data_IF_555618994855
#
_entry.id   IF_555618994855
#
_cell.length_a   1.000
_cell.length_b   1.000
_cell.length_c   1.000
_cell.angle_alpha   90.00
_cell.angle_beta   90.00
_cell.angle_gamma   90.00
#
_symmetry.space_group_name_H-M   'P 1'
#
loop_
_entity.id
_entity.type
_entity.pdbx_description
1 polymer ?
#
# COMPACT_ATOMS: atom_id res chain seq x y z
N UNK A 1 7.23 -11.25 2.05
CA UNK A 1 7.08 -9.83 1.47
C UNK A 1 8.64 -10.84 0.68
N UNK A 2 8.22 -10.37 -1.21
CA UNK A 2 9.26 -10.76 -2.30
C UNK A 2 9.27 -9.59 -3.02
N UNK A 3 10.95 -9.22 -3.58
CA UNK A 3 11.11 -8.14 -3.89
C UNK A 3 12.52 -8.32 -5.04
N UNK A 4 12.71 -7.10 -5.25
CA UNK A 4 13.95 -7.32 -6.28
C UNK A 4 14.82 -6.15 -6.29
N UNK A 5 15.49 -5.83 -5.59
CA UNK A 5 16.90 -4.91 -5.49
C UNK A 5 17.82 -4.83 -6.15
N UNK A 6 18.51 -3.48 -6.45
CA UNK A 6 19.63 -3.37 -7.14
C UNK A 6 20.75 -2.86 -6.46
N UNK A 7 21.57 -3.56 -6.34
CA UNK A 7 22.66 -3.63 -5.84
C UNK A 7 24.24 -3.62 -6.47
N UNK A 8 24.89 -3.14 -6.47
CA UNK A 8 25.81 -3.55 -7.21
C UNK A 8 26.48 -3.67 -8.59
N UNK A 9 25.23 -3.11 -9.44
CA UNK A 9 24.92 -3.33 -10.71
C UNK A 9 24.59 -4.47 -11.23
N UNK A 10 23.95 -5.52 -10.04
CA UNK A 10 23.44 -6.75 -9.89
C UNK A 10 21.95 -6.82 -9.38
N UNK A 11 21.05 -7.57 -10.43
CA UNK A 11 19.54 -7.86 -9.61
C UNK A 11 20.09 -8.96 -8.79
N UNK A 12 19.03 -8.57 -7.34
CA UNK A 12 18.95 -9.63 -6.13
C UNK A 12 17.51 -9.50 -5.75
N UNK A 13 17.06 -10.92 -5.66
CA UNK A 13 15.83 -11.22 -5.40
C UNK A 13 15.86 -11.51 -4.03
N UNK A 14 14.95 -10.82 -3.71
CA UNK A 14 14.63 -11.47 -2.10
C UNK A 14 13.02 -11.79 -1.51
N UNK A 15 13.22 -12.58 -0.25
CA UNK A 15 12.46 -13.01 0.41
C UNK A 15 12.30 -12.81 2.12
N UNK A 16 11.63 -12.15 2.61
CA UNK A 16 11.54 -11.64 3.55
C UNK A 16 9.89 -12.25 4.54
N UNK A 17 10.19 -12.67 5.30
CA UNK A 17 9.06 -13.62 6.51
C UNK A 17 9.27 -13.25 7.41
N UNK A 18 7.78 -13.03 8.38
CA UNK A 18 8.23 -13.16 9.95
C UNK A 18 6.73 -14.34 10.04
N UNK A 19 6.88 -15.05 11.69
CA UNK A 19 5.55 -15.49 12.01
C UNK A 19 5.54 -15.53 13.47
N UNK A 20 4.25 -14.57 13.59
CA UNK A 20 4.05 -13.57 14.91
C UNK A 20 2.83 -14.76 15.59
N UNK A 21 3.02 -15.02 17.26
CA UNK A 21 1.74 -15.77 17.98
C UNK A 21 1.87 -13.92 18.78
N UNK A 22 0.06 -13.83 18.79
CA UNK A 22 -0.83 -12.87 19.14
C UNK A 22 -1.74 -14.20 20.86
N UNK A 23 -1.13 -13.21 21.26
CA UNK A 23 -2.13 -13.70 22.57
C UNK A 23 -3.09 -12.45 23.16
N UNK A 24 -4.02 -12.93 24.28
CA UNK A 24 -4.96 -11.74 24.09
C UNK A 24 -4.36 -10.91 25.43
N UNK A 25 -4.15 -9.71 25.37
CA UNK A 25 -4.11 -8.59 26.26
C UNK A 25 -2.63 -8.83 26.09
N UNK A 26 -1.72 -9.53 25.52
CA UNK A 26 0.10 -8.96 25.21
C UNK A 26 -0.10 -8.59 22.98
N UNK A 27 0.16 -7.07 24.06
CA UNK A 27 0.35 -6.27 22.28
C UNK A 27 1.95 -5.55 22.45
N UNK A 28 2.97 -5.76 22.08
CA UNK A 28 2.94 -6.82 20.37
C UNK A 28 3.18 -8.14 20.66
N UNK A 29 2.50 -9.11 19.87
CA UNK A 29 2.41 -10.45 19.63
C UNK A 29 3.98 -11.37 19.75
N UNK A 30 4.41 -12.35 20.28
CA UNK A 30 5.57 -13.00 20.03
C UNK A 30 6.02 -13.18 18.74
N UNK A 31 7.40 -13.23 18.27
CA UNK A 31 7.77 -13.34 17.17
C UNK A 31 8.08 -14.96 17.14
N UNK A 32 7.97 -15.89 16.51
CA UNK A 32 8.04 -17.65 16.17
C UNK A 32 9.20 -17.78 15.34
N UNK A 33 9.10 -17.32 14.35
CA UNK A 33 10.14 -17.23 13.26
C UNK A 33 10.44 -16.05 12.47
N UNK A 34 11.50 -15.70 11.86
CA UNK A 34 11.63 -14.50 11.12
C UNK A 34 13.18 -15.07 10.45
N UNK A 35 12.83 -14.52 9.08
CA UNK A 35 13.70 -15.36 8.01
C UNK A 35 13.88 -14.05 6.63
N UNK A 36 15.09 -14.02 6.61
CA UNK A 36 15.67 -13.17 5.23
C UNK A 36 16.68 -14.03 3.91
N UNK A 37 15.40 -14.93 2.49
CA UNK A 37 16.66 -14.54 2.27
C UNK A 37 16.90 -14.52 0.65
N UNK A 38 18.08 -14.15 0.40
CA UNK A 38 18.56 -13.42 -1.11
C UNK A 38 19.24 -14.27 -1.84
N UNK A 39 19.27 -14.30 -3.35
CA UNK A 39 19.31 -15.01 -4.54
C UNK A 39 20.05 -13.64 -5.41
N UNK A 40 21.48 -13.88 -6.36
CA UNK A 40 21.10 -13.01 -7.14
C UNK A 40 20.20 -13.63 -8.61
N UNK A 41 19.81 -12.80 -9.19
CA UNK A 41 18.93 -13.20 -10.51
C UNK A 41 19.85 -14.14 -11.40
N UNK A 42 19.37 -15.00 -11.95
CA UNK A 42 20.29 -16.36 -12.58
C UNK A 42 20.57 -17.24 -11.30
N UNK A 43 20.84 -17.58 -9.91
CA UNK A 43 21.09 -18.08 -9.39
C UNK A 43 19.76 -18.85 -8.96
N UNK A 44 19.77 -20.53 -8.67
CA UNK A 44 18.82 -21.21 -8.61
C UNK A 44 18.03 -21.60 -7.40
N UNK A 45 19.46 -21.12 -6.51
CA UNK A 45 19.13 -21.40 -5.18
C UNK A 45 19.36 -20.12 -4.48
N UNK A 46 18.65 -19.85 -3.13
CA UNK A 46 18.73 -18.70 -2.04
C UNK A 46 19.39 -18.87 -1.18
N UNK A 47 19.97 -17.83 -0.34
CA UNK A 47 21.00 -17.76 0.25
C UNK A 47 20.27 -17.18 1.86
N UNK A 48 20.16 -18.04 3.06
CA UNK A 48 19.75 -17.86 3.61
C UNK A 48 20.74 -16.29 4.87
N UNK A 49 20.05 -15.66 5.00
CA UNK A 49 21.22 -14.73 5.18
C UNK A 49 20.36 -14.29 7.25
N UNK A 50 18.97 -14.39 7.25
CA UNK A 50 18.74 -14.00 8.37
C UNK A 50 18.12 -15.36 8.72
N UNK A 51 17.54 -16.14 9.86
CA UNK A 51 16.97 -17.15 10.16
C UNK A 51 16.87 -16.89 12.20
N UNK A 52 16.06 -16.79 12.08
CA UNK A 52 15.53 -16.65 14.04
C UNK A 52 14.30 -17.74 13.66
N UNK A 53 14.55 -18.78 15.17
CA UNK A 53 13.26 -19.77 15.35
C UNK A 53 13.63 -19.79 16.56
N UNK A 54 12.35 -19.79 17.60
CA UNK A 54 12.44 -19.93 19.34
C UNK A 54 13.79 -19.06 19.72
N UNK A 55 13.68 -18.00 19.75
CA UNK A 55 14.47 -16.50 20.68
C UNK A 55 15.94 -16.94 19.93
N UNK A 56 16.31 -17.91 19.29
CA UNK A 56 17.30 -18.06 18.46
C UNK A 56 17.66 -17.36 16.95
N UNK A 57 18.87 -16.61 16.60
CA UNK A 57 18.75 -16.51 15.13
C UNK A 57 20.38 -16.31 14.62
N UNK A 58 20.55 -16.94 13.81
CA UNK A 58 22.03 -16.83 12.43
C UNK A 58 21.76 -15.90 11.68
N UNK A 59 23.03 -15.32 11.50
CA UNK A 59 23.04 -14.31 10.49
C UNK A 59 24.35 -14.33 9.52
N UNK A 60 24.21 -14.76 8.53
CA UNK A 60 25.18 -14.72 7.38
C UNK A 60 25.79 -13.47 7.10
N UNK A 61 26.89 -13.14 7.75
CA UNK A 61 27.95 -11.60 7.36
C UNK A 61 28.59 -12.35 5.83
N UNK A 62 28.51 -11.89 4.66
CA UNK A 62 29.38 -11.70 3.81
C UNK A 62 30.57 -11.83 4.26
N UNK A 63 32.08 -12.22 3.65
CA UNK A 63 33.22 -11.68 3.68
C UNK A 63 33.55 -12.42 5.43
N UNK A 64 34.66 -13.42 5.19
CA UNK A 64 35.76 -13.63 5.80
C UNK A 64 35.47 -14.36 7.23
N UNK A 65 34.11 -13.96 7.85
CA UNK A 65 33.44 -14.39 9.17
C UNK A 65 32.52 -15.56 9.56
N UNK A 66 31.92 -15.96 8.65
CA UNK A 66 31.27 -17.05 8.24
C UNK A 66 30.35 -17.06 8.69
N UNK A 67 29.23 -17.83 9.32
CA UNK A 67 28.13 -18.19 9.96
C UNK A 67 28.39 -17.92 11.43
N UNK A 68 27.74 -16.65 11.61
CA UNK A 68 27.64 -16.22 13.12
C UNK A 68 26.35 -16.42 13.91
N UNK A 69 26.33 -17.67 14.50
CA UNK A 69 25.63 -18.58 15.48
C UNK A 69 24.89 -17.89 16.61
N UNK A 70 25.69 -16.53 16.83
CA UNK A 70 25.42 -15.66 18.28
C UNK A 70 24.07 -15.28 18.43
N UNK A 71 23.62 -15.45 19.91
CA UNK A 71 22.24 -15.13 20.22
C UNK A 71 22.49 -13.36 20.26
N UNK A 72 21.63 -12.95 19.19
CA UNK A 72 21.41 -11.40 19.66
C UNK A 72 20.46 -10.91 20.23
N UNK A 73 20.63 -10.03 20.86
CA UNK A 73 19.42 -10.22 22.29
C UNK A 73 17.96 -9.27 21.96
N UNK A 74 17.59 -9.75 21.02
CA UNK A 74 16.13 -9.24 20.76
C UNK A 74 14.76 -9.30 21.16
N UNK A 75 14.52 -8.70 21.90
CA UNK A 75 13.26 -9.28 22.41
C UNK A 75 12.19 -10.18 22.16
N UNK A 76 11.42 -11.25 22.73
CA UNK A 76 10.33 -11.82 21.70
C UNK A 76 9.32 -11.11 21.34
N UNK A 77 9.57 -10.15 21.55
CA UNK A 77 8.25 -9.06 20.72
C UNK A 77 8.44 -7.78 19.50
N UNK A 78 10.13 -8.56 19.22
CA UNK A 78 10.89 -7.31 18.42
C UNK A 78 11.42 -8.07 16.84
N UNK A 79 11.04 -8.10 16.04
CA UNK A 79 11.37 -8.07 14.59
C UNK A 79 12.71 -7.48 14.63
N UNK A 80 13.92 -8.43 13.87
CA UNK A 80 15.40 -8.56 13.91
C UNK A 80 15.62 -7.38 13.07
N UNK A 81 14.90 -7.17 11.76
CA UNK A 81 15.00 -6.51 10.52
C UNK A 81 15.07 -5.30 10.87
N UNK A 82 14.07 -3.97 11.72
CA UNK A 82 14.22 -2.97 12.20
C UNK A 82 15.58 -2.52 12.75
N UNK A 83 16.05 -3.67 13.77
CA UNK A 83 17.06 -3.21 14.46
C UNK A 83 18.47 -3.79 13.31
N UNK A 84 18.17 -4.08 12.28
CA UNK A 84 19.18 -4.41 11.48
C UNK A 84 19.36 -3.16 10.68
N UNK A 85 18.19 -2.70 10.32
CA UNK A 85 17.92 -0.77 9.51
C UNK A 85 18.44 0.24 10.08
N UNK A 86 18.16 0.22 11.36
CA UNK A 86 19.15 1.15 12.38
C UNK A 86 20.81 0.99 12.76
N UNK A 87 21.34 0.18 12.13
CA UNK A 87 22.46 -0.58 13.32
C UNK A 87 23.78 -0.40 11.93
N UNK A 88 23.44 -0.31 10.97
CA UNK A 88 24.31 0.69 9.98
C UNK A 88 25.10 -0.92 9.06
N UNK A 89 24.25 -2.06 9.53
CA UNK A 89 25.22 -3.26 9.52
C UNK A 89 25.13 -3.64 7.78
N UNK A 90 25.38 -4.91 7.40
CA UNK A 90 25.84 -4.97 5.95
C UNK A 90 24.07 -5.21 5.22
N UNK A 91 23.32 -5.32 5.58
CA UNK A 91 21.59 -5.75 5.62
C UNK A 91 20.92 -4.23 5.45
N UNK A 92 21.43 -2.86 6.16
CA UNK A 92 20.85 -1.94 6.30
C UNK A 92 19.89 -0.98 5.71
N UNK A 93 20.49 -1.07 4.15
CA UNK A 93 20.12 -0.53 2.91
C UNK A 93 18.15 -1.78 2.15
N UNK A 94 19.01 -3.00 2.66
CA UNK A 94 17.68 -3.97 2.68
C UNK A 94 17.03 -3.52 3.26
N UNK A 95 17.29 -3.68 4.70
CA UNK A 95 16.02 -3.57 5.42
C UNK A 95 15.40 -2.62 5.86
N UNK A 96 15.74 -1.18 5.91
CA UNK A 96 15.26 0.50 5.31
C UNK A 96 14.14 0.06 4.47
N UNK A 97 14.69 -0.21 3.29
CA UNK A 97 13.74 -0.50 2.33
C UNK A 97 11.97 -1.45 2.53
N UNK A 98 12.83 -2.32 3.25
CA UNK A 98 11.72 -3.60 3.56
C UNK A 98 10.42 -2.74 4.88
N UNK A 99 11.45 -1.87 5.66
CA UNK A 99 10.59 -1.13 6.25
C UNK A 99 9.98 -0.23 6.62
N UNK A 100 10.38 0.29 5.43
CA UNK A 100 9.82 1.76 4.25
C UNK A 100 8.61 1.44 4.12
N UNK A 101 8.15 0.49 3.79
CA UNK A 101 6.43 -0.05 3.94
C UNK A 101 5.58 0.95 4.29
N UNK A 102 4.99 1.91 3.86
CA UNK A 102 3.72 2.42 4.59
C UNK A 102 2.60 1.94 4.87
N UNK A 103 2.03 1.91 5.48
CA UNK A 103 0.47 2.27 5.87
C UNK A 103 0.13 3.04 6.18
N UNK A 104 -1.23 3.86 4.98
CA UNK A 104 -1.93 4.85 5.37
C UNK A 104 -2.75 4.71 6.63
N UNK A 105 -3.14 5.49 7.37
CA UNK A 105 -3.89 5.49 8.96
C UNK A 105 -5.40 5.45 8.15
N UNK A 106 -5.89 4.46 8.63
CA UNK A 106 -7.48 3.93 8.26
C UNK A 106 -8.65 5.30 8.50
N UNK A 107 -8.22 5.01 9.88
CA UNK A 107 -9.66 6.10 10.32
C UNK A 107 -8.72 7.33 9.66
N UNK A 108 -8.37 7.66 8.92
CA UNK A 108 -8.25 9.45 8.60
C UNK A 108 -8.56 9.10 6.76
N UNK A 109 -8.60 7.71 6.49
CA UNK A 109 -9.33 7.55 4.86
C UNK A 109 -10.56 7.92 5.16
N UNK A 110 -11.18 7.60 6.35
CA UNK A 110 -12.83 7.76 6.34
C UNK A 110 -13.24 9.21 6.84
N UNK A 111 -12.65 10.01 7.35
CA UNK A 111 -12.36 11.57 7.70
C UNK A 111 -11.68 12.04 6.76
N UNK A 112 -12.04 12.80 5.26
CA UNK A 112 -11.13 13.45 4.48
C UNK A 112 -10.85 14.97 4.95
N UNK A 113 -11.81 15.24 5.99
CA UNK A 113 -11.53 16.81 6.61
C UNK A 113 -9.91 16.49 7.43
N UNK A 114 -9.86 15.56 7.67
CA UNK A 114 -8.17 15.62 8.71
C UNK A 114 -7.12 15.61 7.45
N UNK A 115 -7.52 15.37 6.04
CA UNK A 115 -5.86 15.56 5.61
C UNK A 115 -5.37 17.02 5.09
N UNK A 116 -6.68 17.56 5.80
CA UNK A 116 -6.26 19.13 5.45
C UNK A 116 -6.29 19.97 7.14
N UNK A 117 -6.25 19.10 7.99
CA UNK A 117 -6.46 19.98 9.22
C UNK A 117 -4.87 21.11 9.67
N UNK A 118 -5.65 22.43 9.90
CA UNK A 118 -4.64 23.05 9.83
C UNK A 118 -3.47 22.89 11.30
N UNK A 119 -3.87 22.47 12.14
CA UNK A 119 -3.03 22.32 13.51
C UNK A 119 -2.45 20.74 13.77
N UNK A 120 -2.48 20.70 12.97
CA UNK A 120 -1.27 19.14 12.70
C UNK A 120 -1.70 18.02 14.06
N UNK A 121 -2.38 18.90 14.45
CA UNK A 121 -2.77 17.74 15.78
C UNK A 121 -3.78 16.20 15.76
N UNK A 122 -4.38 16.31 14.52
CA UNK A 122 -5.26 15.43 14.11
C UNK A 122 -5.41 14.97 12.85
N UNK A 123 -4.26 15.63 11.92
CA UNK A 123 -3.86 15.37 10.40
C UNK A 123 -3.21 14.50 9.95
N UNK A 124 -3.67 14.15 8.75
CA UNK A 124 -2.36 12.89 8.44
C UNK A 124 -1.12 13.36 7.72
N UNK A 125 -0.25 13.26 8.58
CA UNK A 125 1.05 13.47 8.35
C UNK A 125 1.30 12.73 7.43
N UNK A 126 1.53 13.61 6.18
CA UNK A 126 2.57 12.75 4.58
C UNK A 126 3.49 12.27 4.85
N UNK A 127 4.01 11.28 4.32
CA UNK A 127 5.03 10.55 4.83
C UNK A 127 6.48 11.02 5.07
N UNK A 128 6.34 12.32 5.27
CA UNK A 128 7.75 13.19 5.93
C UNK A 128 7.27 14.12 6.99
N UNK A 129 5.83 14.20 7.26
CA UNK A 129 5.39 14.59 8.77
C UNK A 129 4.35 15.94 8.40
N UNK A 130 4.38 16.31 7.41
CA UNK A 130 3.17 17.60 6.36
C UNK A 130 1.72 17.07 6.39
N UNK A 131 1.13 17.97 6.49
CA UNK A 131 -0.17 18.39 6.08
C UNK A 131 -0.17 17.89 4.65
N UNK A 132 -1.55 17.71 4.01
CA UNK A 132 -1.50 17.36 2.27
C UNK A 132 -1.23 18.71 2.06
N UNK A 133 -1.78 19.78 2.40
CA UNK A 133 -1.74 21.18 2.03
C UNK A 133 -0.26 21.58 1.89
N UNK A 134 0.87 21.32 3.46
CA UNK A 134 2.11 21.80 3.07
C UNK A 134 2.67 21.03 2.62
N UNK A 135 2.35 20.11 1.87
CA UNK A 135 3.53 19.27 1.26
C UNK A 135 3.09 19.59 -0.03
N UNK A 136 2.06 19.73 -0.54
CA UNK A 136 1.77 20.16 -1.93
C UNK A 136 2.22 21.57 -2.66
N UNK A 137 2.02 22.42 -1.24
CA UNK A 137 2.63 23.95 -1.45
C UNK A 137 4.68 23.70 -1.24
N UNK A 138 4.89 22.43 -0.50
CA UNK A 138 6.16 22.57 -0.81
C UNK A 138 6.97 22.14 -2.13
N UNK A 139 5.86 21.23 -2.55
CA UNK A 139 6.07 20.79 -3.86
C UNK A 139 6.30 21.31 -4.54
N UNK A 140 5.31 22.60 -4.88
CA UNK A 140 5.28 23.35 -5.79
C UNK A 140 6.73 24.42 -5.78
N UNK A 141 6.93 24.83 -4.77
CA UNK A 141 8.28 25.67 -4.62
C UNK A 141 9.56 25.00 -4.49
N UNK A 142 9.21 23.58 -4.37
CA UNK A 142 10.74 22.72 -4.17
C UNK A 142 11.17 21.89 -6.06
N UNK A 143 9.92 21.65 -6.29
CA UNK A 143 9.89 20.67 -7.50
C UNK A 143 8.63 20.69 -8.38
N UNK A 144 8.92 21.93 -8.95
CA UNK A 144 7.46 22.78 -9.87
C UNK A 144 7.28 21.37 -10.95
N UNK A 145 8.57 20.56 -11.36
CA UNK A 145 7.91 19.29 -12.39
C UNK A 145 6.96 18.57 -11.80
N UNK A 146 7.45 18.19 -10.37
CA UNK A 146 6.34 16.77 -9.78
C UNK A 146 5.39 17.71 -9.31
N UNK A 147 5.37 19.47 -9.17
CA UNK A 147 3.89 19.64 -8.80
C UNK A 147 2.75 19.84 -10.17
N UNK A 148 3.52 20.25 -11.19
CA UNK A 148 2.78 20.14 -13.15
C UNK A 148 2.24 19.19 -13.02
N UNK A 149 3.17 17.64 -12.67
CA UNK A 149 2.36 16.31 -12.80
C UNK A 149 0.91 16.20 -11.60
N UNK A 150 1.23 16.85 -10.74
CA UNK A 150 0.11 16.39 -9.90
C UNK A 150 -1.23 17.71 -10.00
N UNK A 151 -0.96 18.79 -10.70
CA UNK A 151 -1.90 19.87 -11.14
C UNK A 151 -2.73 19.00 -11.94
N UNK A 152 -2.05 18.48 -13.18
CA UNK A 152 -2.57 18.22 -14.14
C UNK A 152 -3.59 16.84 -14.27
N UNK A 153 -2.64 16.13 -13.03
CA UNK A 153 -2.97 14.85 -13.15
C UNK A 153 -4.84 14.86 -12.18
N UNK A 154 -4.90 15.88 -11.40
CA UNK A 154 -6.03 16.24 -10.45
C UNK A 154 -7.29 17.05 -11.26
N UNK A 155 -6.62 17.30 -12.43
CA UNK A 155 -7.36 18.44 -13.71
C UNK A 155 -8.56 17.13 -14.25
N UNK A 156 -7.56 16.35 -14.40
CA UNK A 156 -8.14 15.05 -15.59
C UNK A 156 -8.49 14.36 -14.48
N UNK A 157 -8.23 14.18 -13.20
CA UNK A 157 -9.07 13.12 -12.54
C UNK A 157 -10.86 13.66 -11.98
N UNK A 158 -10.64 15.10 -11.29
CA UNK A 158 -12.07 15.38 -10.97
C UNK A 158 -12.51 16.58 -12.17
N UNK A 159 -13.67 15.91 -12.30
CA UNK A 159 -14.48 16.86 -13.52
C UNK A 159 -14.60 17.97 -13.23
N UNK A 160 -14.92 19.37 -14.20
CA UNK A 160 -14.47 20.70 -14.10
C UNK A 160 -13.67 21.81 -13.20
N UNK A 161 -12.52 20.57 -12.56
CA UNK A 161 -11.39 21.32 -12.17
C UNK A 161 -10.50 22.20 -13.20
N UNK A 162 -10.44 23.26 -13.33
CA UNK A 162 -9.13 24.40 -14.23
C UNK A 162 -8.03 24.64 -13.66
N UNK A 163 -8.02 24.87 -12.58
CA UNK A 163 -7.16 25.54 -11.81
C UNK A 163 -7.01 24.73 -10.17
N UNK A 164 -5.66 24.85 -10.20
CA UNK A 164 -5.31 23.86 -8.66
C UNK A 164 -3.99 24.67 -8.01
N UNK A 165 -3.83 25.41 -6.99
CA UNK A 165 -2.98 26.13 -6.72
C UNK A 165 -3.12 26.34 -5.33
N UNK A 166 -2.08 25.68 -4.52
CA UNK A 166 -1.46 26.03 -3.08
C UNK A 166 -1.40 27.15 -3.08
N UNK A 167 -1.87 27.43 -1.54
CA UNK A 167 -1.87 28.84 -0.75
C UNK A 167 -1.32 29.07 0.52
N UNK A 168 -0.50 29.79 1.10
CA UNK A 168 0.14 29.64 1.92
C UNK A 168 -0.72 31.49 2.81
N UNK A 169 -1.03 30.84 3.87
CA UNK A 169 -1.79 32.14 4.58
C UNK A 169 -1.54 32.38 5.87
N UNK A 170 -1.06 33.44 6.10
CA UNK A 170 -0.22 34.37 7.47
C UNK A 170 -0.83 34.35 8.56
N UNK A 171 -1.13 33.98 9.29
CA UNK A 171 -2.28 34.15 10.60
C UNK A 171 -2.53 35.43 11.10
N UNK A 172 -2.98 36.26 11.83
CA UNK A 172 -3.17 37.35 12.20
C UNK A 172 -2.04 37.94 13.42
N UNK A 173 -1.24 36.68 13.87
CA UNK A 173 -0.16 36.89 14.81
C UNK A 173 0.65 37.02 14.18
N UNK A 174 0.89 37.34 13.14
CA UNK A 174 2.06 37.77 11.89
C UNK A 174 3.27 36.33 11.93
N UNK A 175 3.09 35.39 12.53
CA UNK A 175 4.05 34.33 12.81
C UNK A 175 3.57 33.01 12.13
N UNK A 176 2.61 32.45 12.42
CA UNK A 176 1.85 31.13 12.30
C UNK A 176 1.65 31.27 10.63
N UNK A 177 1.65 30.20 10.05
CA UNK A 177 1.60 30.16 8.93
C UNK A 177 0.74 28.72 8.37
N UNK A 178 -0.79 29.00 7.82
CA UNK A 178 -1.87 27.28 7.21
C UNK A 178 -1.63 27.75 5.44
N UNK A 179 -1.24 26.52 5.76
CA UNK A 179 -1.90 26.12 4.06
C UNK A 179 -2.79 25.37 3.00
N UNK A 180 -4.08 26.24 2.58
CA UNK A 180 -4.64 25.76 1.42
C UNK A 180 -4.51 25.57 0.25
N UNK A 181 -5.39 24.99 -0.29
CA UNK A 181 -5.52 24.64 -1.97
C UNK A 181 -6.73 25.23 -2.38
N UNK A 182 -6.48 26.25 -3.63
CA UNK A 182 -7.48 27.09 -3.86
C UNK A 182 -7.62 26.26 -5.25
N UNK A 183 -8.67 25.99 -5.92
CA UNK A 183 -9.42 25.34 -6.85
C UNK A 183 -10.62 26.15 -7.00
N UNK A 184 -10.62 26.05 -8.78
CA UNK A 184 -11.16 26.58 -9.69
C UNK A 184 -11.97 25.91 -10.56
N UNK A 185 -13.23 25.47 -10.66
CA UNK A 185 -14.10 24.76 -11.05
C UNK A 185 -14.58 25.63 -12.34
N UNK A 186 -15.18 25.12 -13.21
CA UNK A 186 -15.47 26.00 -14.57
C UNK A 186 -16.78 26.85 -14.10
N UNK A 187 -17.29 26.18 -13.49
CA UNK A 187 -18.88 26.89 -13.22
C UNK A 187 -18.73 27.25 -12.26
N UNK A 188 -17.85 27.84 -11.39
CA UNK A 188 -17.60 29.02 -10.36
C UNK A 188 -17.04 30.12 -10.33
N UNK A 189 -17.28 31.24 -10.23
CA UNK A 189 -17.06 32.34 -10.20
C UNK A 189 -16.34 32.91 -9.66
N UNK A 190 -15.53 32.18 -8.59
CA UNK A 190 -14.58 32.13 -7.69
C UNK A 190 -13.62 30.88 -7.19
N UNK A 191 -12.23 31.00 -6.91
CA UNK A 191 -11.48 29.57 -6.41
C UNK A 191 -12.12 29.58 -5.31
N UNK A 192 -12.68 28.05 -5.06
CA UNK A 192 -13.13 27.63 -3.04
C UNK A 192 -11.89 26.97 -2.63
N UNK A 193 -11.86 26.95 -1.07
CA UNK A 193 -11.18 26.06 -0.66
C UNK A 193 -11.30 24.39 -0.99
N UNK A 194 -10.10 23.80 -1.12
CA UNK A 194 -10.28 21.98 -1.24
C UNK A 194 -11.11 21.81 -0.17
N UNK A 195 -10.71 22.48 0.73
CA UNK A 195 -12.18 21.91 2.34
C UNK A 195 -13.39 21.78 2.16
N UNK A 196 -14.29 22.48 0.61
CA UNK A 196 -15.34 22.53 0.40
C UNK A 196 -15.54 21.39 -0.65
N UNK A 197 -15.02 20.79 -1.19
CA UNK A 197 -14.73 19.57 -1.99
C UNK A 197 -15.29 18.96 -1.50
N UNK A 198 -16.21 17.74 -2.15
CA UNK A 198 -16.57 16.11 -1.55
C UNK A 198 -15.69 15.72 -0.89
N UNK A 199 -16.16 14.33 -0.52
CA UNK A 199 -15.35 13.77 0.69
C UNK A 199 -14.33 12.98 -0.44
N UNK A 200 -15.12 12.34 -1.29
CA UNK A 200 -14.39 11.34 -3.08
C UNK A 200 -13.34 12.31 -3.49
N UNK A 201 -13.46 13.26 -3.48
CA UNK A 201 -12.66 14.13 -4.63
C UNK A 201 -10.76 14.53 -3.91
N UNK A 202 -11.56 14.70 -2.45
CA UNK A 202 -10.61 14.99 -1.40
C UNK A 202 -9.45 13.63 -1.32
N UNK A 203 -10.43 12.87 -1.21
CA UNK A 203 -9.96 11.10 -1.22
C UNK A 203 -8.82 10.80 -2.43
N UNK A 204 -9.33 11.35 -3.25
CA UNK A 204 -8.64 11.17 -4.86
C UNK A 204 -7.11 11.85 -4.77
N UNK A 205 -7.80 12.96 -4.43
CA UNK A 205 -6.13 13.94 -4.20
C UNK A 205 -5.54 13.41 -3.24
N UNK A 206 -5.87 13.13 -2.19
CA UNK A 206 -4.77 12.08 -1.29
C UNK A 206 -4.23 10.86 -1.34
N UNK A 207 -4.97 10.55 -2.25
CA UNK A 207 -4.39 9.11 -2.58
C UNK A 207 -3.66 9.27 -4.02
N UNK A 208 -3.75 9.85 -4.78
CA UNK A 208 -2.93 10.77 -6.34
C UNK A 208 -1.38 11.27 -5.42
N UNK A 209 -1.57 12.02 -4.74
CA UNK A 209 -0.37 12.99 -4.05
C UNK A 209 0.28 12.00 -3.12
N UNK A 210 -0.39 10.99 -2.38
CA UNK A 210 0.46 9.49 -2.11
C UNK A 210 1.15 9.27 -2.44
N UNK A 211 0.86 8.57 -3.44
CA UNK A 211 1.71 7.62 -4.79
C UNK A 211 2.66 8.47 -5.38
N UNK A 212 2.49 9.81 -5.42
CA UNK A 212 3.55 10.29 -6.16
C UNK A 212 4.82 10.46 -5.17
N UNK A 213 4.44 10.90 -3.70
CA UNK A 213 5.42 11.24 -2.82
C UNK A 213 5.84 10.27 -2.36
N UNK A 214 5.21 8.83 -2.57
CA UNK A 214 5.89 7.21 -2.24
C UNK A 214 6.72 7.46 -3.13
N UNK A 215 6.58 7.50 -4.57
CA UNK A 215 7.71 7.45 -5.87
C UNK A 215 8.93 7.90 -5.22
N UNK A 216 8.60 9.48 -5.31
CA UNK A 216 9.62 10.42 -5.32
C UNK A 216 10.95 9.71 -3.61
N UNK A 217 10.06 9.39 -2.85
CA UNK A 217 10.67 9.00 -1.52
C UNK A 217 11.00 7.51 -1.96
N UNK A 218 10.94 6.64 -2.83
CA UNK A 218 11.61 5.41 -3.43
C UNK A 218 10.86 3.79 -2.37
N UNK A 219 9.34 4.87 -1.51
CA UNK A 219 9.05 3.59 -0.51
C UNK A 219 8.26 2.76 -2.04
N UNK A 220 8.45 1.73 -1.37
CA UNK A 220 8.18 0.40 -2.16
C UNK A 220 6.98 -0.47 -2.19
N UNK A 221 6.04 -0.11 -1.03
CA UNK A 221 4.70 -0.47 -1.07
C UNK A 221 3.66 0.57 -0.18
N UNK A 222 2.91 0.67 -0.32
CA UNK A 222 1.53 1.65 -0.32
C UNK A 222 0.70 0.93 0.10
N UNK A 223 0.04 0.32 1.40
CA UNK A 223 -1.41 -0.52 1.78
C UNK A 223 -2.31 0.65 1.86
N UNK A 224 -3.49 0.36 1.33
CA UNK A 224 -4.45 1.26 1.65
C UNK A 224 -5.76 0.84 1.60
N UNK A 225 -6.85 0.45 2.78
CA UNK A 225 -7.98 -0.21 2.54
C UNK A 225 -9.36 0.73 2.06
N UNK A 226 -10.22 0.23 1.65
CA UNK A 226 -10.82 0.26 0.66
C UNK A 226 -11.08 2.25 0.00
N UNK A 227 -10.05 1.93 -0.94
CA UNK A 227 -9.87 3.04 -1.41
C UNK A 227 -11.47 3.73 -2.56
N UNK A 228 -12.47 3.25 -2.47
CA UNK A 228 -13.43 3.31 -3.07
C UNK A 228 -14.28 4.04 -1.87
N UNK A 229 -14.10 3.52 -0.84
CA UNK A 229 -14.80 4.74 -0.05
C UNK A 229 -15.33 6.14 -0.13
N UNK A 230 -16.62 6.65 -0.49
CA UNK A 230 -16.93 7.89 -1.16
C UNK A 230 -16.45 8.22 -1.98
N UNK A 231 -15.63 7.80 -2.76
CA UNK A 231 -16.16 7.74 -4.61
C UNK A 231 -16.74 7.50 -5.14
N UNK A 232 -17.04 8.13 -6.34
CA UNK A 232 -17.91 7.36 -7.62
C UNK A 232 -17.48 6.78 -7.98
N UNK A 233 -17.99 5.55 -8.67
CA UNK A 233 -17.40 4.75 -9.06
C UNK A 233 -17.30 4.62 -10.59
N UNK A 234 -17.78 5.88 -11.36
CA UNK A 234 -17.22 6.19 -12.36
C UNK A 234 -15.53 7.37 -12.31
N UNK A 235 -15.47 7.48 -11.18
CA UNK A 235 -14.26 8.02 -11.14
C UNK A 235 -12.80 7.50 -10.27
N UNK A 236 -13.44 5.88 -9.67
CA UNK A 236 -12.53 4.72 -9.70
C UNK A 236 -11.42 4.84 -10.31
N UNK A 237 -12.20 4.30 -12.21
CA UNK A 237 -11.07 3.37 -13.61
C UNK A 237 -10.32 4.51 -13.58
N UNK A 238 -10.66 6.47 -13.40
CA UNK A 238 -9.93 7.26 -13.61
C UNK A 238 -8.72 7.14 -12.48
N UNK A 239 -9.06 7.30 -11.32
CA UNK A 239 -8.20 6.52 -10.08
C UNK A 239 -7.01 5.95 -10.83
N UNK A 240 -7.48 4.58 -10.97
CA UNK A 240 -6.93 3.64 -10.99
C UNK A 240 -5.81 3.58 -11.93
N UNK A 241 -6.08 4.19 -13.28
CA UNK A 241 -5.23 4.60 -14.21
C UNK A 241 -4.39 5.10 -14.04
N UNK A 242 -4.55 6.50 -13.49
CA UNK A 242 -3.73 7.50 -12.62
C UNK A 242 -3.02 7.21 -11.75
N UNK A 243 -2.92 6.43 -10.85
CA UNK A 243 -2.41 5.41 -9.97
C UNK A 243 -1.23 4.58 -10.35
N UNK A 244 -2.00 3.86 -11.72
CA UNK A 244 -0.71 2.72 -12.44
C UNK A 244 0.04 4.05 -13.67
N UNK A 245 -0.22 4.66 -13.66
CA UNK A 245 0.88 5.62 -14.42
C UNK A 245 1.96 6.38 -13.70
N UNK A 246 1.66 6.68 -12.89
CA UNK A 246 2.55 7.48 -11.78
C UNK A 246 2.77 7.05 -10.97
N UNK A 247 2.55 5.41 -10.35
CA UNK A 247 3.42 4.78 -9.22
C UNK A 247 4.12 3.65 -9.70
N UNK A 248 4.85 4.15 -10.73
CA UNK A 248 5.83 2.79 -11.66
C UNK A 248 6.87 2.05 -10.62
N UNK A 249 7.37 2.73 -9.78
CA UNK A 249 8.51 1.85 -8.63
C UNK A 249 7.66 1.50 -7.64
N UNK A 250 6.20 1.94 -6.70
CA UNK A 250 5.51 1.58 -5.76
C UNK A 250 4.66 0.93 -6.14
N UNK A 251 4.58 -0.34 -5.22
CA UNK A 251 3.29 -1.52 -5.31
C UNK A 251 2.40 -0.63 -4.10
N UNK A 252 0.88 -0.68 -5.06
CA UNK A 252 -0.14 -0.91 -4.27
C UNK A 252 -0.84 -2.23 -4.26
N UNK A 253 -1.19 -2.36 -2.53
CA UNK A 253 -2.17 -3.25 -2.02
C UNK A 253 -3.16 -2.65 -1.61
N UNK A 254 -4.45 -2.69 -1.70
CA UNK A 254 -5.43 -2.71 -1.65
C UNK A 254 -6.40 -3.76 -1.05
N UNK A 255 -7.49 -3.04 0.19
CA UNK A 255 -8.69 -3.81 0.11
C UNK A 255 -9.65 -3.75 -0.23
N UNK A 256 -10.50 -4.43 -0.59
CA UNK A 256 -11.71 -4.02 -1.10
C UNK A 256 -13.66 -4.78 -0.63
N UNK A 257 -14.26 -3.79 -0.63
CA UNK A 257 -15.72 -4.67 -0.41
C UNK A 257 -16.47 -4.31 -1.76
N UNK A 258 -16.06 -3.57 -2.84
CA UNK A 258 -16.19 -3.03 -3.75
C UNK A 258 -16.28 -4.06 -5.32
N UNK A 259 -17.65 -4.46 -5.68
CA UNK A 259 -17.38 -5.07 -7.37
C UNK A 259 -16.75 -4.32 -8.85
N UNK A 260 -17.48 -2.55 -7.92
CA UNK A 260 -16.98 -1.98 -9.15
C UNK A 260 -15.08 -1.76 -8.77
N UNK A 261 -14.62 -1.91 -7.62
CA UNK A 261 -12.63 -1.71 -7.95
C UNK A 261 -12.54 -3.28 -8.70
N UNK A 262 -13.10 -4.23 -8.22
CA UNK A 262 -12.32 -5.67 -8.80
C UNK A 262 -13.02 -5.46 -10.09
N UNK A 263 -13.64 -4.95 -10.82
CA UNK A 263 -13.95 -4.86 -12.38
C UNK A 263 -12.83 -4.53 -13.17
N UNK A 264 -11.96 -3.57 -12.72
CA UNK A 264 -11.01 -2.89 -13.03
C UNK A 264 -10.01 -3.65 -12.96
N UNK A 265 -9.60 -4.92 -12.08
CA UNK A 265 -8.62 -5.66 -12.09
C UNK A 265 -8.27 -7.29 -12.37
N UNK A 266 -7.30 -7.56 -13.00
CA UNK A 266 -7.05 -8.31 -13.41
C UNK A 266 -6.74 -9.90 -12.37
N UNK A 267 -7.04 -10.98 -12.48
CA UNK A 267 -7.18 -11.86 -11.85
C UNK A 267 -6.10 -12.74 -11.10
N UNK A 268 -4.94 -12.17 -11.98
CA UNK A 268 -3.67 -12.38 -11.22
C UNK A 268 -3.07 -11.19 -10.06
N UNK A 269 -4.22 -9.95 -10.17
CA UNK A 269 -3.81 -9.34 -8.98
C UNK A 269 -5.09 -8.58 -8.03
N UNK A 270 -5.51 -10.40 -7.89
CA UNK A 270 -6.51 -10.43 -7.22
C UNK A 270 -6.32 -11.33 -6.13
N UNK A 271 -6.33 -11.11 -4.81
CA UNK A 271 -6.46 -12.06 -3.70
C UNK A 271 -8.01 -12.24 -2.92
N UNK A 272 -8.46 -13.21 -2.48
CA UNK A 272 -9.64 -13.17 -2.28
C UNK A 272 -9.48 -13.97 -0.59
N UNK A 273 -10.30 -13.02 0.20
CA UNK A 273 -10.01 -13.68 1.47
C UNK A 273 -11.45 -15.22 1.89
N UNK A 274 -11.42 -15.81 2.37
CA UNK A 274 -11.88 -16.94 2.08
C UNK A 274 -11.85 -17.68 3.19
N UNK A 275 -13.38 -17.60 3.63
CA UNK A 275 -13.71 -18.12 5.47
C UNK A 275 -13.34 -19.75 5.53
N UNK A 276 -12.84 -19.81 6.46
CA UNK A 276 -11.94 -21.34 7.39
C UNK A 276 -12.44 -21.33 7.89
N UNK A 277 -13.17 -22.56 8.25
CA UNK A 277 -13.23 -23.33 9.93
C UNK A 277 -12.26 -23.29 10.48
N UNK A 278 -11.54 -23.05 10.62
CA UNK A 278 -10.24 -23.02 11.68
C UNK A 278 -10.61 -21.38 12.23
N UNK A 279 -11.23 -20.65 12.01
CA UNK A 279 -11.68 -19.20 12.80
C UNK A 279 -10.33 -18.13 11.98
N UNK A 280 -9.32 -18.37 10.97
CA UNK A 280 -8.83 -17.46 10.43
C UNK A 280 -9.20 -17.16 9.23
N UNK A 281 -8.81 -16.08 8.34
CA UNK A 281 -8.42 -15.47 7.52
C UNK A 281 -7.58 -15.62 6.53
N UNK A 282 -7.92 -16.89 5.26
CA UNK A 282 -7.15 -17.15 4.14
C UNK A 282 -7.18 -16.48 3.12
N UNK A 283 -5.87 -15.89 2.40
CA UNK A 283 -6.12 -15.47 1.03
C UNK A 283 -5.58 -16.05 0.10
N UNK A 284 -6.36 -16.58 -1.18
CA UNK A 284 -5.85 -16.81 -1.90
C UNK A 284 -6.16 -16.52 -3.24
N UNK A 285 -5.42 -16.76 -3.80
CA UNK A 285 -5.64 -16.38 -5.97
C UNK A 285 -6.54 -17.48 -6.46
N UNK A 286 -7.21 -17.58 -7.07
CA UNK A 286 -7.84 -18.50 -8.02
C UNK A 286 -6.64 -19.21 -8.75
N UNK A 287 -7.00 -20.39 -8.55
CA UNK A 287 -6.04 -21.69 -9.17
C UNK A 287 -6.31 -21.22 -10.65
N UNK A 288 -4.76 -20.86 -11.06
CA UNK A 288 -4.78 -20.87 -12.71
C UNK A 288 -5.64 -21.49 -14.01
N UNK A 289 -5.86 -23.43 -13.37
CA UNK A 289 -6.60 -24.33 -14.33
C UNK A 289 -7.85 -23.94 -14.19
N UNK A 290 -8.64 -23.02 -13.59
CA UNK A 290 -9.85 -22.41 -13.25
C UNK A 290 -10.23 -21.33 -13.85
N UNK A 291 -9.54 -20.58 -14.22
CA UNK A 291 -9.62 -19.06 -14.80
C UNK A 291 -10.41 -19.46 -15.57
N UNK A 292 -10.35 -20.47 -16.94
CA UNK A 292 -10.97 -20.19 -18.31
C UNK A 292 -12.69 -20.68 -17.75
N UNK A 293 -12.73 -21.06 -16.91
CA UNK A 293 -13.85 -21.80 -16.63
C UNK A 293 -14.37 -20.45 -15.90
N UNK A 294 -14.13 -19.73 -15.30
CA UNK A 294 -14.62 -18.84 -14.55
C UNK A 294 -14.70 -17.98 -15.31
N UNK A 295 -14.01 -17.14 -16.78
CA UNK A 295 -14.14 -16.48 -17.64
C UNK A 295 -15.44 -16.75 -18.64
N UNK A 296 -15.48 -18.05 -18.94
CA UNK A 296 -16.57 -18.48 -19.53
C UNK A 296 -18.07 -18.11 -18.38
N UNK A 297 -18.00 -18.80 -17.38
CA UNK A 297 -19.60 -18.17 -16.61
C UNK A 297 -19.48 -17.00 -16.79
N UNK A 298 -18.78 -15.60 -16.29
CA UNK A 298 -18.89 -14.61 -16.19
C UNK A 298 -19.05 -13.82 -17.90
N UNK A 299 -19.06 -14.19 -19.05
CA UNK A 299 -19.35 -14.14 -19.76
C UNK A 299 -20.53 -14.61 -20.36
N UNK A 300 -20.95 -15.71 -19.98
CA UNK A 300 -22.53 -16.08 -20.34
C UNK A 300 -23.08 -15.54 -19.54
N UNK A 301 -23.39 -14.71 -18.51
CA UNK A 301 -23.81 -13.77 -17.81
C UNK A 301 -23.68 -12.55 -18.24
N UNK A 302 -22.90 -12.03 -19.13
CA UNK A 302 -22.80 -10.29 -19.39
C UNK A 302 -22.23 -9.57 -18.41
N UNK A 303 -20.70 -10.40 -17.72
CA UNK A 303 -20.48 -9.97 -16.66
C UNK A 303 -19.00 -9.70 -16.72
N UNK A 304 -18.10 -8.80 -15.96
CA UNK A 304 -16.65 -8.95 -15.97
C UNK A 304 -16.52 -9.82 -14.96
N UNK A 305 -15.00 -10.31 -14.93
CA UNK A 305 -14.49 -11.34 -13.98
C UNK A 305 -14.94 -10.80 -12.62
N UNK A 306 -14.28 -9.74 -12.50
CA UNK A 306 -14.50 -9.22 -10.89
C UNK A 306 -16.14 -8.99 -10.47
N UNK A 307 -16.74 -8.85 -11.16
CA UNK A 307 -18.16 -8.71 -11.30
C UNK A 307 -18.76 -10.38 -10.58
N UNK A 308 -18.36 -11.19 -11.75
CA UNK A 308 -18.81 -12.44 -11.45
C UNK A 308 -18.26 -12.86 -9.65
N UNK A 309 -17.03 -13.13 -9.73
CA UNK A 309 -16.47 -13.38 -8.95
C UNK A 309 -17.07 -12.99 -7.44
N UNK A 310 -17.59 -11.61 -7.58
CA UNK A 310 -17.90 -11.12 -6.13
C UNK A 310 -19.38 -11.81 -6.15
N UNK A 311 -20.42 -11.99 -6.69
CA UNK A 311 -21.74 -12.86 -6.73
C UNK A 311 -21.04 -14.03 -6.79
N UNK A 312 -19.74 -14.86 -6.99
CA UNK A 312 -19.92 -16.13 -7.21
C UNK A 312 -19.21 -16.00 -5.56
N UNK A 313 -18.33 -15.33 -4.67
CA UNK A 313 -18.05 -15.42 -3.61
C UNK A 313 -19.53 -15.34 -2.48
N UNK A 314 -20.24 -14.17 -2.88
CA UNK A 314 -21.32 -14.50 -2.06
C UNK A 314 -22.32 -15.50 -2.30
N UNK A 315 -22.72 -15.96 -3.36
CA UNK A 315 -23.33 -17.35 -3.46
C UNK A 315 -22.50 -18.92 -2.77
N UNK A 316 -21.19 -18.39 -3.01
CA UNK A 316 -20.39 -19.84 -2.03
C UNK A 316 -20.45 -19.57 -0.76
N UNK A 317 -20.64 -18.76 0.02
CA UNK A 317 -20.50 -18.45 1.08
C UNK A 317 -21.11 -19.85 2.58
N UNK A 318 -22.08 -20.40 2.06
CA UNK A 318 -22.55 -21.32 2.28
C UNK A 318 -21.67 -22.69 2.19
N UNK A 319 -20.75 -23.23 0.86
CA UNK A 319 -20.31 -23.81 0.75
C UNK A 319 -19.01 -23.62 0.14
N UNK A 320 -18.50 -23.65 1.48
CA UNK A 320 -16.71 -23.64 1.80
C UNK A 320 -16.18 -24.22 1.24
N UNK A 321 -16.45 -25.69 1.31
CA UNK A 321 -15.57 -26.41 0.36
C UNK A 321 -15.25 -26.83 -1.16
N UNK A 322 -16.79 -26.44 -1.51
CA UNK A 322 -16.80 -26.24 -2.57
C UNK A 322 -16.14 -24.54 -3.61
N UNK A 323 -16.09 -23.60 -2.81
CA UNK A 323 -15.25 -22.21 -2.65
C UNK A 323 -14.08 -22.88 -3.07
N UNK A 324 -12.78 -23.67 -1.89
CA UNK A 324 -11.79 -23.45 -1.68
C UNK A 324 -11.34 -24.31 -3.04
N UNK A 325 -12.30 -25.29 -3.53
CA UNK A 325 -11.85 -25.70 -4.67
C UNK A 325 -11.40 -25.29 -5.78
N UNK A 326 -11.76 -24.31 -6.34
CA UNK A 326 -11.23 -22.41 -6.88
C UNK A 326 -10.08 -21.78 -6.38
N UNK A 327 -9.61 -22.31 -5.43
CA UNK A 327 -8.36 -21.19 -5.43
C UNK A 327 -7.23 -22.04 -4.61
N UNK A 328 -6.48 -21.77 -4.92
CA UNK A 328 -4.84 -22.30 -4.95
C UNK A 328 -4.50 -22.20 -3.53
N UNK A 329 -3.89 -23.53 -3.47
CA UNK A 329 -3.22 -23.74 -1.67
C UNK A 329 -4.39 -23.54 -0.66
N UNK A 330 -5.64 -23.95 -1.06
CA UNK A 330 -6.91 -24.17 -0.38
C UNK A 330 -7.53 -25.67 -0.30
N UNK A 331 -6.64 -26.90 -1.01
CA UNK A 331 -7.04 -27.80 -0.98
C UNK A 331 -6.68 -28.66 0.78
N UNK A 332 -7.56 -29.46 0.89
CA UNK A 332 -8.03 -30.19 1.91
C UNK A 332 -5.93 -30.77 2.60
N UNK A 333 -5.49 -30.68 3.68
CA UNK A 333 -5.07 -31.67 4.30
C UNK A 333 -5.73 -32.36 5.48
#
# INVERSE_FOLDING_TARGET
>A
ILGRLQRDGRTELVQYGYECQWTEGVIPGYVLSEWLKIKTEGEQRYRQMIKRQNGYYSMIVPSAMGRCNKPFATTPQQLSLPLIASGGLFLSDLAKEICSISIPNLQTLDNPESYFSIDGSNGIAMLDGMTLSEYIYRMKETDADSFSILSDGIKQLIYGVVSFEPDEITLSDGRSKVYDIRIQEEFNSQPTSIRLLSSGSKRMIFLFTLCMAAQKQNIPMIMVEEPENSVHPKLMENLLLTIQAYASNTKILMTSHSPYLMRYMQPEQMYFGLPMHDGLAHFAKVNPSKLKYLYKYAGDMELTFGEFMFDFMLDMENDSEKLTSFFKGCSKN
#
